data_IF_601956250458
#
_entry.id   IF_601956250458
#
_cell.length_a   1.000
_cell.length_b   1.000
_cell.length_c   1.000
_cell.angle_alpha   90.00
_cell.angle_beta   90.00
_cell.angle_gamma   90.00
#
_symmetry.space_group_name_H-M   'P 1'
#
loop_
_entity.id
_entity.type
_entity.pdbx_description
1 polymer ?
#
# COMPACT_ATOMS: atom_id res chain seq x y z
N UNK A 1 4.96 -14.33 -55.44
CA UNK A 1 5.11 -15.35 -54.91
C UNK A 1 6.46 -15.89 -54.60
N UNK A 2 7.37 -14.48 -54.77
CA UNK A 2 8.77 -15.12 -54.31
C UNK A 2 9.19 -14.22 -53.44
N UNK A 3 8.42 -12.86 -52.71
CA UNK A 3 9.13 -11.75 -51.59
C UNK A 3 8.96 -12.44 -50.46
N UNK A 4 8.26 -13.89 -50.04
CA UNK A 4 7.99 -13.80 -48.51
C UNK A 4 8.94 -14.90 -48.20
N UNK A 5 9.51 -15.39 -49.15
CA UNK A 5 10.61 -16.69 -48.96
C UNK A 5 12.03 -16.04 -48.57
N UNK A 6 12.44 -14.46 -48.86
CA UNK A 6 13.57 -13.59 -48.60
C UNK A 6 13.31 -13.28 -47.52
N UNK A 7 12.16 -12.34 -46.74
CA UNK A 7 11.89 -12.23 -45.67
C UNK A 7 11.66 -13.14 -44.58
N UNK A 8 11.44 -14.37 -44.60
CA UNK A 8 12.20 -15.29 -43.73
C UNK A 8 13.46 -15.96 -43.86
N UNK A 9 14.08 -15.59 -44.91
CA UNK A 9 15.51 -15.94 -44.63
C UNK A 9 16.22 -15.21 -43.88
N UNK A 10 16.07 -13.74 -43.66
CA UNK A 10 16.43 -12.54 -43.30
C UNK A 10 16.32 -12.28 -41.86
N UNK A 11 15.30 -13.12 -41.78
CA UNK A 11 14.69 -12.96 -40.38
C UNK A 11 15.67 -14.13 -39.69
N UNK A 12 15.98 -15.44 -40.53
CA UNK A 12 16.37 -16.04 -39.76
C UNK A 12 17.82 -16.21 -39.18
N UNK A 13 18.06 -15.05 -40.92
CA UNK A 13 19.50 -14.78 -40.70
C UNK A 13 19.95 -13.91 -39.46
N UNK A 14 19.14 -12.95 -39.15
CA UNK A 14 18.99 -11.69 -38.16
C UNK A 14 18.86 -12.50 -36.69
N UNK A 15 18.27 -13.09 -36.43
CA UNK A 15 18.16 -14.69 -35.56
C UNK A 15 19.22 -15.19 -34.99
N UNK A 16 20.15 -15.71 -36.41
CA UNK A 16 21.36 -16.24 -36.05
C UNK A 16 22.21 -15.69 -35.48
N UNK A 17 22.26 -14.49 -36.20
CA UNK A 17 23.64 -13.23 -35.99
C UNK A 17 23.64 -12.46 -34.45
N UNK A 18 22.29 -12.49 -33.83
CA UNK A 18 22.23 -11.65 -32.42
C UNK A 18 22.44 -12.90 -31.33
N UNK A 19 22.22 -13.96 -31.74
CA UNK A 19 21.94 -15.08 -30.68
C UNK A 19 23.10 -16.11 -30.59
N UNK A 20 24.24 -15.99 -31.84
CA UNK A 20 25.09 -16.62 -32.08
C UNK A 20 24.58 -18.14 -32.44
N UNK A 21 25.58 -19.10 -33.19
CA UNK A 21 25.24 -20.38 -33.83
C UNK A 21 24.82 -21.15 -32.47
N UNK A 22 24.24 -21.03 -31.64
CA UNK A 22 23.97 -21.48 -30.49
C UNK A 22 22.30 -22.56 -30.96
N UNK A 23 22.87 -23.94 -31.48
CA UNK A 23 21.66 -24.57 -31.42
C UNK A 23 20.27 -24.34 -30.31
N UNK A 24 18.77 -23.43 -30.43
CA UNK A 24 18.07 -23.55 -29.61
C UNK A 24 17.37 -24.82 -28.84
N UNK A 25 18.46 -24.86 -27.49
CA UNK A 25 18.00 -25.30 -26.52
C UNK A 25 16.97 -25.48 -26.20
N UNK A 26 16.07 -26.48 -25.55
CA UNK A 26 14.73 -26.28 -24.57
C UNK A 26 14.94 -24.92 -23.06
N UNK A 27 16.31 -24.84 -23.00
CA UNK A 27 16.37 -24.14 -21.84
C UNK A 27 16.79 -22.28 -22.42
N UNK A 28 16.44 -22.41 -23.45
CA UNK A 28 16.56 -21.23 -23.40
C UNK A 28 15.13 -20.41 -24.27
N UNK A 29 14.14 -21.18 -24.44
CA UNK A 29 13.04 -20.66 -25.08
C UNK A 29 12.73 -19.48 -24.17
N UNK A 30 12.76 -19.11 -22.89
CA UNK A 30 11.90 -18.07 -22.39
C UNK A 30 13.29 -16.66 -22.83
N UNK A 31 14.49 -17.17 -22.69
CA UNK A 31 15.33 -15.99 -22.95
C UNK A 31 14.89 -15.46 -24.82
N UNK A 32 14.76 -16.49 -25.52
CA UNK A 32 14.16 -16.14 -26.89
C UNK A 32 13.02 -15.31 -27.48
N UNK A 33 11.86 -15.88 -26.05
CA UNK A 33 10.49 -15.07 -26.40
C UNK A 33 11.44 -13.80 -25.88
N UNK A 34 12.24 -13.02 -24.77
CA UNK A 34 12.39 -11.92 -24.07
C UNK A 34 12.74 -11.06 -25.10
N UNK A 35 13.86 -11.67 -25.96
CA UNK A 35 14.24 -11.15 -27.30
C UNK A 35 13.35 -10.49 -28.34
N UNK A 36 12.28 -11.55 -28.39
CA UNK A 36 11.15 -11.26 -29.48
C UNK A 36 10.46 -10.02 -29.37
N UNK A 37 10.29 -10.04 -28.09
CA UNK A 37 9.64 -9.33 -27.68
C UNK A 37 9.98 -7.58 -27.45
N UNK A 38 12.06 -7.76 -26.73
CA UNK A 38 11.98 -6.52 -26.70
C UNK A 38 12.29 -5.76 -28.34
N UNK A 39 12.64 -6.92 -29.89
CA UNK A 39 13.05 -6.28 -30.97
C UNK A 39 11.64 -6.18 -31.62
N UNK A 40 10.65 -6.45 -30.86
CA UNK A 40 9.42 -6.50 -31.12
C UNK A 40 8.88 -7.45 -32.57
N UNK A 41 10.11 -8.38 -32.48
CA UNK A 41 9.71 -9.51 -33.86
C UNK A 41 8.19 -10.42 -33.74
N UNK A 42 7.75 -10.64 -34.62
CA UNK A 42 6.56 -11.20 -35.06
C UNK A 42 5.17 -10.97 -33.97
N UNK A 43 5.55 -10.10 -33.08
CA UNK A 43 4.39 -9.14 -32.89
C UNK A 43 3.37 -8.91 -33.50
N UNK A 44 2.19 -9.59 -33.23
CA UNK A 44 0.69 -9.45 -33.96
C UNK A 44 -0.56 -9.01 -33.18
N UNK A 45 -0.16 -8.30 -32.10
CA UNK A 45 -1.25 -7.13 -31.29
C UNK A 45 -0.39 -6.04 -30.86
N UNK A 46 -1.45 -4.64 -30.48
CA UNK A 46 -0.96 -3.61 -29.87
C UNK A 46 -1.58 -2.93 -29.13
N UNK A 47 -1.16 -2.68 -27.63
CA UNK A 47 -1.40 -2.10 -26.24
C UNK A 47 -1.34 -0.70 -26.42
N UNK A 48 -2.41 -0.06 -26.39
CA UNK A 48 -2.06 1.56 -26.36
C UNK A 48 -2.69 1.65 -24.77
N UNK A 49 -1.95 1.75 -23.62
CA UNK A 49 -2.08 1.94 -22.30
C UNK A 49 -1.42 3.34 -21.76
N UNK A 50 -2.91 4.02 -20.95
CA UNK A 50 -2.84 5.24 -20.79
C UNK A 50 -2.10 5.76 -19.81
N UNK A 51 -1.15 7.02 -20.41
CA UNK A 51 0.08 7.38 -19.69
C UNK A 51 -0.40 9.47 -19.40
N UNK A 52 -0.85 9.56 -18.25
CA UNK A 52 -1.37 11.24 -18.36
C UNK A 52 -2.42 11.30 -19.20
N UNK A 53 -2.25 12.23 -19.90
CA UNK A 53 -2.96 12.74 -20.85
C UNK A 53 -2.67 11.75 -22.43
N UNK A 54 -1.76 11.06 -22.29
CA UNK A 54 -1.38 10.30 -23.51
C UNK A 54 -1.18 8.88 -23.41
N UNK A 55 -0.85 8.40 -24.63
CA UNK A 55 -0.61 7.29 -24.67
C UNK A 55 0.65 6.16 -25.19
N UNK A 56 0.66 4.80 -24.14
CA UNK A 56 2.02 4.29 -24.39
C UNK A 56 1.85 2.95 -25.50
N UNK A 57 2.68 2.57 -26.40
CA UNK A 57 2.59 1.21 -27.11
C UNK A 57 2.96 0.10 -26.82
N UNK A 58 2.52 -0.31 -26.58
CA UNK A 58 3.05 -2.18 -25.89
C UNK A 58 2.75 -3.07 -27.22
N UNK A 59 3.97 -3.60 -28.14
CA UNK A 59 3.51 -4.86 -28.78
C UNK A 59 3.78 -6.26 -28.20
N UNK A 60 2.86 -7.16 -28.72
CA UNK A 60 2.61 -8.26 -28.00
C UNK A 60 2.48 -9.30 -28.91
N UNK A 61 2.69 -10.60 -28.54
CA UNK A 61 2.12 -12.09 -29.15
C UNK A 61 1.29 -12.61 -28.49
N UNK A 62 -0.10 -12.68 -29.20
CA UNK A 62 -1.51 -12.99 -29.27
C UNK A 62 -1.36 -14.51 -28.20
N UNK A 63 -0.21 -15.52 -29.16
CA UNK A 63 -0.26 -16.96 -28.23
C UNK A 63 0.03 -17.10 -27.19
N UNK A 64 1.20 -15.82 -26.58
CA UNK A 64 1.91 -15.71 -25.42
C UNK A 64 1.29 -15.61 -24.16
N UNK A 65 0.66 -14.45 -24.85
CA UNK A 65 -0.85 -13.40 -23.84
C UNK A 65 -1.46 -14.60 -23.12
N UNK A 66 -2.69 -15.75 -24.47
CA UNK A 66 -3.31 -16.21 -24.63
C UNK A 66 -2.75 -18.00 -23.26
N UNK A 67 -1.63 -17.70 -23.66
CA UNK A 67 -1.22 -18.80 -22.34
C UNK A 67 -1.64 -18.44 -20.84
N UNK A 68 -1.14 -17.09 -20.60
CA UNK A 68 -0.99 -16.84 -19.49
C UNK A 68 -2.03 -15.84 -18.79
N UNK A 69 -2.90 -15.62 -19.21
CA UNK A 69 -4.23 -14.69 -18.93
C UNK A 69 -5.50 -15.26 -19.87
N UNK A 70 -6.51 -15.79 -19.50
CA UNK A 70 -8.18 -16.14 -20.29
C UNK A 70 -8.44 -15.00 -20.42
N UNK A 71 -8.41 -13.72 -19.48
CA UNK A 71 -8.63 -12.61 -20.11
C UNK A 71 -7.98 -12.01 -20.77
N UNK A 72 -7.05 -12.23 -20.95
CA UNK A 72 -6.08 -11.45 -22.48
C UNK A 72 -6.68 -12.40 -23.71
N UNK A 73 -6.89 -13.83 -23.36
CA UNK A 73 -7.05 -14.64 -24.59
C UNK A 73 -8.17 -14.17 -25.07
N UNK A 74 -8.93 -13.82 -24.14
CA UNK A 74 -10.84 -13.29 -24.80
C UNK A 74 -10.72 -11.89 -25.61
N UNK A 75 -9.42 -11.27 -24.89
CA UNK A 75 -9.77 -9.71 -25.73
C UNK A 75 -8.82 -9.86 -27.13
N UNK A 76 -7.98 -10.83 -27.18
CA UNK A 76 -6.93 -10.45 -28.63
C UNK A 76 -8.44 -11.68 -29.09
N UNK A 77 -8.82 -12.46 -28.89
CA UNK A 77 -10.44 -13.17 -29.51
C UNK A 77 -11.34 -11.94 -30.14
N UNK A 78 -11.52 -11.12 -29.59
CA UNK A 78 -12.19 -9.86 -29.62
C UNK A 78 -12.00 -8.92 -30.68
N UNK A 79 -10.66 -8.85 -30.78
CA UNK A 79 -9.68 -7.71 -31.38
C UNK A 79 -9.90 -8.47 -32.44
N UNK A 80 -9.49 -9.66 -33.23
CA UNK A 80 -9.22 -10.28 -34.57
C UNK A 80 -10.56 -10.15 -35.01
N UNK A 81 -11.83 -10.48 -34.18
CA UNK A 81 -13.05 -10.18 -35.18
C UNK A 81 -13.23 -8.58 -35.68
N UNK A 82 -12.69 -7.77 -34.92
CA UNK A 82 -12.67 -6.49 -35.67
C UNK A 82 -12.43 -5.85 -36.85
N UNK A 83 -10.96 -7.09 -37.02
CA UNK A 83 -10.04 -6.41 -37.94
C UNK A 83 -9.02 -5.28 -37.31
N UNK A 84 -9.16 -4.87 -36.66
CA UNK A 84 -8.61 -4.31 -35.45
C UNK A 84 -7.38 -4.93 -34.37
N UNK A 85 -5.97 -5.11 -34.48
CA UNK A 85 -5.00 -4.79 -33.57
C UNK A 85 -4.34 -4.45 -32.31
N UNK A 86 -5.37 -3.28 -32.28
CA UNK A 86 -4.81 -2.34 -31.02
C UNK A 86 -6.18 -3.12 -29.79
N UNK A 87 -5.21 -2.78 -29.02
CA UNK A 87 -6.03 -2.65 -27.47
C UNK A 87 -5.82 -1.88 -26.66
N UNK A 88 -7.36 -1.18 -26.20
CA UNK A 88 -6.79 -0.18 -25.32
C UNK A 88 -7.40 -0.48 -23.65
N UNK A 89 -6.25 0.06 -22.79
CA UNK A 89 -6.08 0.05 -21.57
C UNK A 89 -5.73 1.09 -20.49
N UNK A 90 -6.78 1.25 -19.51
CA UNK A 90 -7.05 2.67 -18.62
C UNK A 90 -6.85 2.07 -17.74
N UNK A 91 -6.75 1.26 -16.97
CA UNK A 91 -7.14 0.77 -15.75
C UNK A 91 -5.67 0.88 -15.65
N UNK A 92 -4.55 0.31 -16.04
CA UNK A 92 -3.38 -0.01 -15.64
C UNK A 92 -2.30 0.95 -16.00
N UNK A 93 -1.17 1.42 -14.90
CA UNK A 93 -0.32 2.24 -15.53
C UNK A 93 1.16 1.57 -16.67
N UNK A 94 1.51 2.46 -17.06
CA UNK A 94 2.19 1.80 -18.01
C UNK A 94 3.67 0.48 -17.37
N UNK A 95 3.83 1.48 -16.55
CA UNK A 95 5.13 0.23 -15.62
C UNK A 95 4.42 -0.74 -15.03
N UNK A 96 3.04 -1.08 -14.63
CA UNK A 96 2.44 -2.24 -14.30
C UNK A 96 2.31 -3.02 -15.13
N UNK A 97 1.86 -2.30 -16.33
CA UNK A 97 1.50 -3.38 -17.63
C UNK A 97 2.54 -4.07 -18.28
N UNK A 98 3.82 -3.00 -18.61
CA UNK A 98 5.09 -3.54 -18.82
C UNK A 98 5.91 -4.82 -18.14
N UNK A 99 5.55 -4.50 -17.04
CA UNK A 99 6.24 -5.57 -15.61
C UNK A 99 5.10 -6.68 -15.96
N UNK A 100 4.33 -6.70 -16.12
CA UNK A 100 3.12 -7.84 -16.45
C UNK A 100 3.95 -8.76 -17.69
N UNK A 101 3.84 -8.06 -18.75
CA UNK A 101 4.37 -8.07 -19.92
C UNK A 101 5.66 -8.95 -19.81
N UNK A 102 6.56 -8.13 -19.01
CA UNK A 102 8.10 -9.24 -18.83
C UNK A 102 8.05 -10.35 -18.68
N UNK A 103 6.72 -10.27 -17.20
CA UNK A 103 6.80 -11.39 -16.58
C UNK A 103 6.39 -12.69 -17.30
N UNK A 104 5.45 -12.36 -18.40
CA UNK A 104 4.60 -13.78 -19.24
C UNK A 104 5.72 -14.05 -20.11
N UNK A 105 7.24 -13.40 -20.54
CA UNK A 105 8.29 -13.64 -21.41
C UNK A 105 9.02 -14.26 -20.86
N UNK A 106 8.83 -14.65 -19.90
CA UNK A 106 10.28 -15.10 -18.97
C UNK A 106 11.35 -13.79 -17.88
N UNK A 107 11.02 -12.74 -18.05
CA UNK A 107 11.79 -11.66 -17.75
C UNK A 107 11.69 -10.96 -16.31
N UNK A 108 12.22 -11.23 -15.29
CA UNK A 108 12.26 -10.40 -14.19
C UNK A 108 12.46 -8.75 -13.49
N UNK A 109 11.49 -8.22 -13.19
CA UNK A 109 11.72 -6.76 -12.75
C UNK A 109 12.45 -7.05 -11.43
N UNK A 110 13.39 -6.10 -11.37
CA UNK A 110 14.17 -5.19 -10.08
C UNK A 110 13.29 -4.85 -9.05
N UNK A 111 11.99 -4.56 -9.64
CA UNK A 111 11.22 -3.32 -9.11
C UNK A 111 10.24 -4.28 -8.65
N UNK A 112 10.18 -5.22 -8.13
CA UNK A 112 9.69 -6.45 -6.42
C UNK A 112 9.89 -5.76 -5.46
N UNK A 113 10.69 -5.04 -5.32
CA UNK A 113 11.22 -4.13 -3.79
C UNK A 113 10.68 -3.25 -3.56
N UNK A 114 9.53 -2.64 -4.10
CA UNK A 114 8.51 -1.61 -4.00
C UNK A 114 7.17 -1.98 -3.38
N UNK A 115 6.95 -2.82 -2.66
CA UNK A 115 5.79 -2.48 -2.28
C UNK A 115 4.39 -2.15 -3.03
N UNK A 116 4.47 -0.33 -3.02
CA UNK A 116 3.27 0.18 -3.19
C UNK A 116 3.44 -0.15 -4.33
N UNK A 117 4.63 -0.92 -5.54
CA UNK A 117 4.43 -0.66 -7.06
C UNK A 117 3.69 -2.30 -7.00
N UNK A 118 4.66 -2.96 -6.29
CA UNK A 118 3.83 -4.90 -5.82
C UNK A 118 2.51 -4.63 -5.60
N UNK A 119 1.95 -3.85 -4.97
CA UNK A 119 0.85 -4.05 -4.69
C UNK A 119 -0.29 -3.92 -5.72
N UNK A 120 0.20 -2.55 -6.85
CA UNK A 120 -0.50 -2.29 -7.90
C UNK A 120 -0.41 -3.55 -9.15
N UNK A 121 0.75 -3.52 -9.15
CA UNK A 121 1.46 -5.32 -9.59
C UNK A 121 0.33 -6.55 -9.35
N UNK A 122 -0.30 -6.98 -7.89
CA UNK A 122 -1.13 -7.86 -7.26
C UNK A 122 -2.50 -7.50 -8.05
N UNK A 123 -3.15 -6.27 -7.86
CA UNK A 123 -4.20 -5.98 -8.30
C UNK A 123 -4.27 -6.18 -9.90
N UNK A 124 -3.33 -5.56 -10.89
CA UNK A 124 -3.36 -5.97 -11.92
C UNK A 124 -3.55 -7.37 -12.47
N UNK A 125 -2.48 -7.92 -11.77
CA UNK A 125 -2.33 -9.26 -11.88
C UNK A 125 -3.91 -9.88 -11.69
N UNK A 126 -4.81 -9.89 -10.63
CA UNK A 126 -5.95 -10.01 -10.78
C UNK A 126 -7.18 -10.03 -11.37
N UNK A 127 -7.10 -8.60 -11.44
CA UNK A 127 -7.83 -7.81 -13.48
C UNK A 127 -7.29 -8.78 -14.23
N UNK A 128 -6.55 -9.25 -14.91
CA UNK A 128 -5.76 -10.20 -15.86
C UNK A 128 -5.75 -11.24 -15.54
N UNK A 129 -6.36 -11.79 -14.60
CA UNK A 129 -5.96 -13.16 -14.17
C UNK A 129 -4.48 -13.93 -14.16
N UNK A 130 -3.80 -13.48 -14.34
CA UNK A 130 -2.30 -14.12 -14.44
C UNK A 130 -1.89 -14.35 -13.27
N UNK A 131 -2.43 -15.74 -12.74
CA UNK A 131 -1.93 -16.44 -11.50
C UNK A 131 -1.07 -16.72 -10.77
N UNK A 132 0.03 -16.83 -11.40
CA UNK A 132 1.68 -17.50 -11.25
C UNK A 132 1.79 -15.90 -10.90
N UNK A 133 1.93 -15.10 -11.31
CA UNK A 133 2.15 -13.24 -11.23
C UNK A 133 1.43 -12.65 -9.82
N UNK A 134 0.18 -13.26 -9.51
CA UNK A 134 -0.23 -12.94 -8.37
C UNK A 134 0.20 -13.55 -6.99
N UNK A 135 0.59 -15.21 -7.24
CA UNK A 135 0.92 -15.78 -6.07
C UNK A 135 2.26 -15.62 -5.90
N UNK A 136 3.38 -15.13 -6.88
CA UNK A 136 4.57 -14.73 -6.69
C UNK A 136 4.14 -13.40 -5.52
N UNK A 137 3.61 -12.04 -6.16
CA UNK A 137 3.49 -10.94 -5.62
C UNK A 137 2.69 -11.50 -3.73
N UNK A 138 2.24 -12.38 -3.54
CA UNK A 138 1.60 -12.79 -2.37
C UNK A 138 2.71 -13.48 -1.83
N UNK A 139 3.78 -14.29 -2.29
CA UNK A 139 4.77 -14.98 -1.52
C UNK A 139 6.10 -13.70 -1.30
N UNK A 140 5.85 -12.99 -1.83
CA UNK A 140 6.59 -11.54 -1.72
C UNK A 140 6.07 -10.88 -0.40
N UNK A 141 4.88 -10.41 -0.01
CA UNK A 141 4.67 -9.99 1.01
C UNK A 141 4.41 -10.74 1.81
N UNK A 142 4.73 -12.18 1.77
CA UNK A 142 4.26 -13.04 3.04
C UNK A 142 5.64 -13.01 3.37
N UNK A 143 6.82 -13.11 2.84
CA UNK A 143 8.54 -13.47 3.47
C UNK A 143 8.86 -12.15 3.77
N UNK A 144 8.15 -11.12 3.72
CA UNK A 144 8.70 -9.87 3.64
C UNK A 144 8.88 -9.73 5.35
N UNK A 145 9.73 -8.29 5.93
CA UNK A 145 9.72 -8.50 7.27
C UNK A 145 9.31 -7.11 7.61
N UNK A 146 7.92 -6.80 8.43
CA UNK A 146 8.07 -5.20 8.65
C UNK A 146 8.74 -4.59 9.59
N UNK A 147 8.58 -3.21 8.72
CA UNK A 147 9.61 -2.08 9.68
C UNK A 147 9.08 -1.03 9.24
N UNK A 148 9.54 0.23 10.14
CA UNK A 148 9.13 1.45 10.50
C UNK A 148 8.87 2.63 8.87
N UNK A 149 9.62 1.94 7.96
CA UNK A 149 9.52 2.58 6.46
C UNK A 149 8.27 1.87 5.68
N UNK A 150 7.94 0.24 5.70
CA UNK A 150 6.94 -0.40 4.84
C UNK A 150 6.02 -0.64 5.74
N UNK A 151 5.46 -1.07 7.23
CA UNK A 151 4.97 -1.24 7.80
C UNK A 151 3.56 -1.00 7.47
N UNK A 152 3.11 0.23 6.41
CA UNK A 152 1.53 0.89 6.48
C UNK A 152 1.79 -0.25 4.80
N UNK A 153 2.62 -0.22 3.76
CA UNK A 153 2.31 -0.74 2.90
C UNK A 153 1.72 -2.17 2.74
N UNK A 154 3.10 -2.84 3.76
CA UNK A 154 2.43 -4.35 3.80
C UNK A 154 1.02 -4.68 4.62
N UNK A 155 0.65 -3.59 5.68
CA UNK A 155 -0.31 -3.66 6.34
C UNK A 155 -1.45 -3.37 5.29
N UNK A 156 -1.57 -2.67 4.55
CA UNK A 156 -2.28 -2.42 3.39
C UNK A 156 -2.24 -3.81 2.76
N UNK A 157 -1.16 -4.81 1.91
CA UNK A 157 -1.10 -5.43 1.30
C UNK A 157 -1.82 -7.02 1.78
N UNK A 158 -1.47 -6.97 3.48
CA UNK A 158 -1.88 -8.38 4.38
C UNK A 158 -3.51 -7.95 4.30
N UNK A 159 -4.27 -7.08 4.75
CA UNK A 159 -5.55 -6.74 4.66
C UNK A 159 -6.19 -7.01 3.25
N UNK A 160 -5.15 -6.89 1.93
CA UNK A 160 -5.98 -6.84 0.80
C UNK A 160 -5.99 -8.50 0.45
N UNK A 161 -5.22 -9.22 0.92
CA UNK A 161 -4.76 -10.44 1.05
C UNK A 161 -5.39 -11.44 1.80
N UNK A 162 -5.93 -10.84 2.89
CA UNK A 162 -6.64 -11.47 4.09
C UNK A 162 -5.41 -12.12 4.74
N UNK A 163 -3.86 -11.99 4.69
CA UNK A 163 -3.12 -12.87 5.29
C UNK A 163 -3.05 -12.13 7.16
N UNK A 164 -3.75 -13.03 8.03
CA UNK A 164 -3.37 -12.37 9.22
C UNK A 164 -2.14 -12.69 9.93
N UNK A 165 -1.26 -13.01 9.55
CA UNK A 165 -0.03 -13.52 9.85
C UNK A 165 0.64 -12.52 9.66
N UNK A 166 0.66 -11.73 8.10
CA UNK A 166 0.93 -10.55 8.12
C UNK A 166 0.92 -9.29 8.56
N UNK A 167 -0.50 -9.76 8.97
CA UNK A 167 -1.65 -8.14 9.42
C UNK A 167 -1.11 -7.65 11.06
N UNK A 168 -0.56 -9.37 11.77
CA UNK A 168 -0.33 -9.48 13.44
C UNK A 168 1.48 -8.72 13.43
N UNK A 169 1.69 -9.40 12.59
CA UNK A 169 3.35 -8.57 12.40
C UNK A 169 3.68 -7.42 12.22
N UNK A 170 2.37 -6.76 11.05
CA UNK A 170 2.44 -5.36 10.90
C UNK A 170 2.07 -5.08 11.83
N UNK A 171 1.41 -4.98 13.26
CA UNK A 171 0.63 -4.59 14.01
C UNK A 171 1.88 -4.18 15.83
N UNK A 172 2.11 -5.79 15.77
CA UNK A 172 3.51 -5.96 16.30
C UNK A 172 4.26 -4.62 16.62
N UNK A 173 4.55 -4.26 14.90
CA UNK A 173 5.73 -3.04 15.05
C UNK A 173 4.99 -1.68 15.03
N UNK A 174 4.09 -1.68 14.55
CA UNK A 174 3.19 -0.79 14.97
C UNK A 174 3.00 -0.28 16.82
N UNK A 175 2.30 -1.33 17.54
CA UNK A 175 2.59 -1.07 18.47
C UNK A 175 3.73 -0.74 19.76
N UNK A 176 4.90 -1.46 18.93
CA UNK A 176 6.28 -1.44 19.72
C UNK A 176 7.16 0.00 19.51
N UNK A 177 7.23 0.50 17.71
CA UNK A 177 7.79 1.18 17.20
C UNK A 177 6.91 2.59 16.96
N UNK A 178 5.61 2.75 17.50
CA UNK A 178 4.52 3.91 16.81
C UNK A 178 5.76 4.90 16.63
N UNK A 179 6.22 5.79 17.33
CA UNK A 179 6.90 6.75 17.29
C UNK A 179 8.31 6.96 16.75
N UNK A 180 8.92 5.67 16.28
CA UNK A 180 9.96 5.66 14.98
C UNK A 180 9.20 5.26 13.47
N UNK A 181 7.74 4.98 13.28
CA UNK A 181 7.34 5.00 12.23
C UNK A 181 6.62 6.61 12.29
N UNK A 182 6.29 7.39 12.96
CA UNK A 182 5.59 8.45 12.57
C UNK A 182 6.49 9.30 12.45
N UNK A 183 7.78 9.04 13.10
CA UNK A 183 9.04 9.97 12.35
C UNK A 183 9.40 9.42 11.01
N UNK A 184 9.27 8.13 10.66
CA UNK A 184 9.91 7.59 9.33
C UNK A 184 8.77 8.02 8.55
N UNK A 185 7.58 8.13 8.38
CA UNK A 185 6.70 8.62 7.37
C UNK A 185 6.77 9.94 7.32
N UNK A 186 7.35 11.08 8.15
CA UNK A 186 7.22 12.50 8.39
C UNK A 186 6.14 12.84 8.06
N UNK A 187 5.71 13.90 9.04
CA UNK A 187 4.24 14.29 9.30
C UNK A 187 3.23 14.61 8.15
N UNK A 188 4.21 14.88 7.11
CA UNK A 188 3.37 15.32 6.22
C UNK A 188 2.83 13.75 5.12
N UNK A 189 3.02 12.77 5.40
CA UNK A 189 2.63 11.73 4.30
C UNK A 189 2.10 10.49 4.83
N UNK A 190 1.44 10.94 6.40
CA UNK A 190 0.88 10.40 7.11
C UNK A 190 -0.86 10.77 6.65
N UNK A 191 -1.46 9.48 6.55
CA UNK A 191 -3.13 9.57 6.34
C UNK A 191 -3.82 9.35 7.10
N UNK A 192 -5.23 10.27 7.09
CA UNK A 192 -6.42 10.07 7.92
C UNK A 192 -6.44 8.08 8.66
N UNK A 193 -6.09 7.37 7.22
CA UNK A 193 -6.49 6.34 7.22
C UNK A 193 -5.08 5.23 8.40
N UNK A 194 -3.95 5.83 8.28
CA UNK A 194 -3.31 5.24 8.94
C UNK A 194 -3.07 6.07 10.49
N UNK A 195 -3.21 7.08 10.44
CA UNK A 195 -3.93 8.02 11.84
C UNK A 195 -4.43 7.07 12.91
N UNK A 196 -5.85 6.90 11.80
CA UNK A 196 -7.21 5.91 12.56
C UNK A 196 -6.34 4.63 12.61
N UNK A 197 -5.70 3.81 12.48
CA UNK A 197 -5.30 2.08 12.31
C UNK A 197 -4.65 3.19 13.63
N UNK A 198 -3.45 3.92 13.49
CA UNK A 198 -2.59 3.70 15.36
C UNK A 198 -3.88 4.46 16.87
N UNK A 199 -4.53 4.75 16.48
CA UNK A 199 -5.27 5.34 17.51
C UNK A 199 -6.28 3.98 17.79
N UNK A 200 -6.64 2.91 16.81
CA UNK A 200 -7.22 2.26 17.19
C UNK A 200 -6.69 0.95 17.86
N UNK A 201 -4.65 0.94 18.14
CA UNK A 201 -4.34 0.21 18.52
C UNK A 201 -4.29 0.34 20.41
N UNK A 202 -4.14 -1.02 20.88
CA UNK A 202 -4.32 -1.33 22.07
C UNK A 202 -2.61 -0.37 22.44
N UNK A 203 -1.83 -0.79 22.30
CA UNK A 203 -0.74 -0.23 22.72
C UNK A 203 -0.14 0.42 21.60
N UNK A 204 0.95 1.64 22.17
CA UNK A 204 1.47 2.86 21.79
C UNK A 204 2.55 3.30 21.66
N UNK A 205 4.03 3.13 21.39
CA UNK A 205 5.34 3.37 22.11
C UNK A 205 5.31 5.14 22.86
N UNK A 206 4.25 5.92 22.73
CA UNK A 206 4.51 7.10 23.15
C UNK A 206 4.56 6.94 25.25
N UNK A 207 4.72 8.08 26.08
CA UNK A 207 4.94 7.72 26.97
C UNK A 207 3.65 8.23 28.28
N UNK A 208 2.94 8.69 27.34
CA UNK A 208 1.16 9.18 28.12
C UNK A 208 0.16 9.34 26.82
N UNK A 209 -0.62 9.35 27.49
CA UNK A 209 -1.74 9.71 26.23
C UNK A 209 -1.73 11.51 25.86
N UNK A 210 -1.66 12.07 26.77
CA UNK A 210 -1.24 13.50 26.97
C UNK A 210 0.00 13.55 25.57
N UNK A 211 0.92 12.94 25.46
CA UNK A 211 1.92 13.32 23.94
C UNK A 211 1.21 12.75 22.98
N UNK A 212 0.34 11.36 23.23
CA UNK A 212 -0.40 11.20 22.06
C UNK A 212 -1.50 12.12 21.39
N UNK A 213 -2.11 13.15 22.20
CA UNK A 213 -2.64 14.03 21.93
C UNK A 213 -2.23 15.28 21.18
N UNK A 214 -0.84 15.40 22.07
CA UNK A 214 -0.43 16.32 21.65
C UNK A 214 0.40 16.24 19.74
N UNK A 215 0.41 15.03 19.78
CA UNK A 215 0.86 14.71 18.44
C UNK A 215 0.36 14.85 17.11
N UNK A 216 -1.04 14.13 17.57
CA UNK A 216 -2.46 14.35 16.70
C UNK A 216 -2.85 15.87 16.27
N UNK A 217 -3.01 16.51 17.32
CA UNK A 217 -3.39 18.24 17.30
C UNK A 217 -2.46 18.84 16.64
N UNK A 218 -0.95 18.49 16.09
CA UNK A 218 0.14 18.88 15.78
C UNK A 218 -0.06 18.15 14.29
N UNK A 219 -0.11 17.11 13.95
CA UNK A 219 -0.80 16.48 12.66
C UNK A 219 -1.84 16.72 12.06
N UNK A 220 -3.12 17.03 12.93
CA UNK A 220 -4.49 17.89 12.43
C UNK A 220 -3.88 19.35 12.20
N UNK A 221 -3.37 20.00 12.84
CA UNK A 221 -2.77 21.15 12.34
C UNK A 221 -2.31 21.65 11.10
N UNK A 222 -1.14 20.67 10.67
CA UNK A 222 -0.21 20.10 9.57
C UNK A 222 -1.02 20.06 8.52
N UNK A 223 -2.36 18.94 8.65
CA UNK A 223 -3.18 18.71 7.87
C UNK A 223 -4.41 19.49 7.37
N UNK A 224 -4.67 20.72 8.25
CA UNK A 224 -5.26 21.58 7.72
C UNK A 224 -4.93 23.03 6.90
N UNK A 225 -3.83 22.96 6.79
CA UNK A 225 -2.80 23.52 5.93
C UNK A 225 -2.48 23.08 4.68
N UNK A 226 -2.20 22.33 4.47
CA UNK A 226 -2.37 21.57 3.22
C UNK A 226 -3.92 21.53 2.27
N UNK A 227 -4.85 21.35 3.11
CA UNK A 227 -6.15 21.21 2.85
C UNK A 227 -6.88 22.55 2.73
N UNK A 228 -7.05 23.46 2.04
CA UNK A 228 -7.58 24.46 2.06
C UNK A 228 -9.10 24.61 2.21
N UNK A 229 -9.69 23.31 1.79
CA UNK A 229 -11.34 22.94 1.92
C UNK A 229 -11.47 22.45 3.58
N UNK A 230 -10.68 21.79 4.78
CA UNK A 230 -11.23 21.86 5.89
C UNK A 230 -10.59 22.37 6.78
N UNK A 231 -11.14 22.65 7.93
CA UNK A 231 -10.89 23.41 8.83
C UNK A 231 -9.99 22.88 10.05
N UNK A 232 -9.39 22.80 10.61
CA UNK A 232 -9.00 21.93 11.79
C UNK A 232 -9.57 21.51 12.75
N UNK A 233 -10.56 21.77 12.96
CA UNK A 233 -12.09 21.07 13.70
C UNK A 233 -12.66 20.10 12.73
N UNK A 234 -13.01 20.16 11.74
CA UNK A 234 -13.70 19.31 10.61
C UNK A 234 -13.06 18.15 10.99
N UNK A 235 -11.28 18.36 10.43
CA UNK A 235 -10.36 17.20 10.87
C UNK A 235 -10.25 16.33 11.62
N UNK A 236 -10.65 16.97 13.18
CA UNK A 236 -10.58 16.65 14.10
C UNK A 236 -11.59 15.74 15.08
N UNK A 237 -12.69 16.20 14.57
CA UNK A 237 -13.85 15.45 15.06
C UNK A 237 -13.62 13.71 14.68
N UNK A 238 -13.32 13.52 13.39
CA UNK A 238 -12.95 12.02 12.94
C UNK A 238 -12.16 11.43 13.78
N UNK A 239 -11.42 12.37 14.84
CA UNK A 239 -10.39 11.36 15.61
C UNK A 239 -10.70 11.60 17.16
N UNK A 240 -11.48 12.50 17.13
CA UNK A 240 -11.58 12.35 18.87
C UNK A 240 -12.19 11.23 19.38
N UNK A 241 -13.42 10.13 18.95
CA UNK A 241 -13.60 9.53 20.04
C UNK A 241 -12.45 8.10 20.52
N UNK A 242 -11.03 8.61 19.77
CA UNK A 242 -10.21 7.48 20.13
C UNK A 242 -8.84 8.27 20.93
N UNK A 243 -9.39 9.46 21.33
CA UNK A 243 -8.62 9.96 22.22
C UNK A 243 -9.08 9.75 23.64
N UNK A 244 -8.52 9.21 24.70
CA UNK A 244 -8.33 9.22 25.88
C UNK A 244 -8.33 10.83 27.09
N UNK A 245 -9.18 11.75 26.49
CA UNK A 245 -9.00 13.12 27.78
C UNK A 245 -8.88 13.19 29.10
N UNK A 246 -10.01 11.95 29.11
CA UNK A 246 -10.41 11.49 31.07
C UNK A 246 -8.83 10.76 31.27
N UNK A 247 -7.56 10.22 30.91
CA UNK A 247 -6.69 9.85 31.08
C UNK A 247 -5.58 10.86 31.34
N UNK A 248 -5.69 11.89 31.36
CA UNK A 248 -5.28 13.45 31.66
C UNK A 248 -5.78 13.76 33.35
N UNK A 249 -4.38 14.16 33.73
CA UNK A 249 -4.98 14.40 34.81
C UNK A 249 -5.53 16.23 34.92
N UNK A 250 -5.72 16.83 35.75
CA UNK A 250 -6.38 17.98 35.80
C UNK A 250 -5.46 19.04 35.47
N UNK A 251 -4.04 19.09 35.85
CA UNK A 251 -3.55 19.64 35.36
C UNK A 251 -2.86 19.99 34.07
N UNK A 252 -2.85 18.52 33.23
CA UNK A 252 -2.90 18.81 32.08
C UNK A 252 -3.97 18.95 30.96
N UNK A 253 -5.12 18.63 31.78
CA UNK A 253 -6.25 19.22 30.55
C UNK A 253 -6.55 20.60 30.90
N UNK A 254 -6.29 21.49 32.14
CA UNK A 254 -6.10 22.46 32.27
C UNK A 254 -5.31 23.63 31.40
N UNK A 255 -3.55 23.01 31.60
CA UNK A 255 -2.90 23.40 30.23
C UNK A 255 -3.24 23.27 28.96
N UNK A 256 -4.08 22.59 28.07
CA UNK A 256 -4.33 21.76 27.48
C UNK A 256 -4.98 22.76 27.13
N UNK A 257 -6.35 22.59 28.23
CA UNK A 257 -7.69 24.17 27.62
C UNK A 257 -7.25 25.49 27.86
N UNK A 258 -6.15 25.66 28.15
CA UNK A 258 -6.05 27.38 27.87
C UNK A 258 -4.93 27.93 26.75
N UNK A 259 -4.33 26.64 25.87
CA UNK A 259 -3.81 27.11 25.26
C UNK A 259 -4.17 27.21 23.92
N UNK A 260 -5.69 25.72 23.53
CA UNK A 260 -6.30 25.21 22.44
C UNK A 260 -7.51 24.89 22.74
N UNK A 261 -8.20 24.64 24.28
CA UNK A 261 -9.38 24.05 24.39
C UNK A 261 -10.71 24.71 23.39
N UNK A 262 -10.80 26.36 23.97
CA UNK A 262 -11.94 26.74 22.57
C UNK A 262 -11.79 26.36 21.32
N UNK A 263 -10.95 26.02 20.56
CA UNK A 263 -10.81 25.25 19.18
C UNK A 263 -11.59 24.33 19.13
N UNK A 264 -11.21 23.41 20.03
CA UNK A 264 -11.63 21.80 20.00
C UNK A 264 -13.16 21.91 20.37
N UNK A 265 -13.34 22.70 21.36
CA UNK A 265 -14.86 21.99 21.92
C UNK A 265 -15.39 23.41 22.90
N UNK A 266 -16.47 23.06 23.01
CA UNK A 266 -17.37 24.52 23.81
C UNK A 266 -17.17 24.46 25.25
N UNK A 267 -17.13 25.25 25.85
CA UNK A 267 -16.83 25.31 27.33
C UNK A 267 -17.52 24.22 28.57
N UNK A 268 -18.89 24.02 27.61
CA UNK A 268 -20.05 23.30 28.16
C UNK A 268 -18.79 21.52 28.31
N UNK A 269 -18.93 21.46 26.79
CA UNK A 269 -18.07 19.73 27.06
C UNK A 269 -16.49 19.99 27.85
N UNK A 270 -15.64 21.33 27.73
CA UNK A 270 -14.60 21.00 28.28
C UNK A 270 -14.85 21.04 29.88
N UNK A 271 -16.03 22.14 30.21
CA UNK A 271 -15.89 21.89 31.99
C UNK A 271 -16.46 20.48 32.42
N UNK A 272 -17.38 19.95 31.51
CA UNK A 272 -17.71 18.05 31.67
C UNK A 272 -16.43 17.66 31.70
N UNK A 273 -15.73 17.35 31.09
CA UNK A 273 -14.38 16.62 30.60
C UNK A 273 -13.77 16.79 31.89
N UNK A 274 -13.47 17.73 32.20
CA UNK A 274 -12.18 18.65 33.69
C UNK A 274 -12.68 17.99 34.66
N UNK A 275 -14.56 17.86 35.13
CA UNK A 275 -14.97 17.63 36.22
C UNK A 275 -14.62 16.14 35.90
N UNK A 276 -15.04 15.24 34.80
CA UNK A 276 -14.94 13.82 35.14
C UNK A 276 -13.47 13.41 35.17
N UNK A 277 -12.42 14.07 35.20
CA UNK A 277 -11.12 13.54 35.39
C UNK A 277 -10.74 14.10 36.92
N UNK A 278 -11.44 14.90 37.60
CA UNK A 278 -11.53 15.46 38.76
C UNK A 278 -12.46 14.47 39.80
N UNK A 279 -13.67 13.75 39.42
CA UNK A 279 -14.48 13.43 40.13
C UNK A 279 -15.11 12.26 38.85
N UNK A 280 -14.73 11.04 38.67
CA UNK A 280 -15.77 9.98 37.60
C UNK A 280 -17.24 10.29 37.88
N UNK A 281 -18.15 10.02 36.30
CA UNK A 281 -19.46 10.22 36.48
C UNK A 281 -19.49 11.04 37.23
N UNK A 282 -19.57 12.16 37.53
CA UNK A 282 -19.73 13.42 38.03
C UNK A 282 -20.89 14.19 37.03
N UNK A 283 -20.65 14.40 35.92
CA UNK A 283 -21.33 15.66 34.74
C UNK A 283 -21.66 14.53 33.31
N UNK A 284 -22.34 14.87 32.22
CA UNK A 284 -23.11 14.24 31.57
C UNK A 284 -21.62 14.42 30.01
N UNK A 285 -21.03 13.63 29.82
CA UNK A 285 -19.61 13.39 28.99
C UNK A 285 -20.17 13.99 27.35
N UNK A 286 -19.22 14.40 26.45
CA UNK A 286 -19.87 14.85 25.14
C UNK A 286 -19.95 14.02 24.45
N UNK A 287 -20.73 13.74 23.65
CA UNK A 287 -21.16 12.72 22.58
C UNK A 287 -20.26 12.11 21.78
N UNK A 288 -19.11 12.47 21.24
CA UNK A 288 -18.06 12.01 21.19
C UNK A 288 -17.12 11.19 22.34
N UNK A 289 -17.00 11.57 22.96
CA UNK A 289 -15.95 11.57 24.37
C UNK A 289 -16.22 9.77 24.91
N UNK A 290 -15.33 8.82 24.92
CA UNK A 290 -16.02 7.74 25.76
C UNK A 290 -15.80 7.52 26.63
N UNK A 291 -17.56 7.21 27.15
CA UNK A 291 -17.66 6.94 28.87
C UNK A 291 -16.85 6.14 29.59
N UNK A 292 -16.21 4.83 28.83
CA UNK A 292 -15.52 4.28 29.11
C UNK A 292 -13.95 4.34 28.37
N UNK A 293 -12.94 4.99 29.68
CA UNK A 293 -11.53 4.93 28.42
C UNK A 293 -11.15 4.07 27.97
N UNK A 294 -10.82 3.86 26.68
CA UNK A 294 -10.11 3.04 26.09
C UNK A 294 -8.83 2.68 26.64
N UNK A 295 -8.37 1.59 27.29
CA UNK A 295 -7.48 1.03 28.22
C UNK A 295 -6.48 1.04 26.77
N UNK A 296 -5.27 1.68 26.84
CA UNK A 296 -4.20 2.04 26.30
C UNK A 296 -2.86 2.06 26.77
N UNK A 297 -2.05 0.89 26.55
CA UNK A 297 -0.66 0.87 26.89
C UNK A 297 -0.01 1.84 26.44
N UNK A 298 0.66 2.61 27.12
CA UNK A 298 2.03 3.14 26.83
C UNK A 298 3.61 2.58 27.17
N UNK A 299 4.77 3.02 26.90
CA UNK A 299 6.13 2.87 27.33
C UNK A 299 6.46 2.73 28.40
N UNK A 300 5.57 3.43 29.24
CA UNK A 300 6.60 3.32 31.13
C UNK A 300 5.63 2.52 31.28
N UNK A 301 4.25 2.30 31.00
CA UNK A 301 2.92 1.23 31.93
C UNK A 301 3.56 0.10 32.04
N UNK A 302 4.56 -0.86 31.38
CA UNK A 302 4.73 -2.18 31.92
C UNK A 302 6.20 -2.32 31.99
N UNK A 303 6.94 -2.17 32.51
CA UNK A 303 7.89 -2.79 33.22
C UNK A 303 8.05 -4.02 34.00
N UNK A 304 6.86 -4.35 34.70
CA UNK A 304 6.95 -5.73 35.27
C UNK A 304 6.39 -7.12 35.09
N UNK A 305 6.18 -7.30 33.37
CA UNK A 305 5.47 -8.77 32.83
C UNK A 305 6.26 -8.92 32.02
N UNK A 306 7.72 -8.30 31.61
CA UNK A 306 8.48 -9.33 30.37
C UNK A 306 9.44 -9.84 30.97
N UNK A 307 10.07 -9.53 32.31
CA UNK A 307 11.00 -10.45 32.76
C UNK A 307 11.20 -11.93 32.97
N UNK A 308 10.23 -12.30 32.73
CA UNK A 308 9.70 -13.72 32.68
C UNK A 308 9.62 -14.63 31.53
N UNK A 309 9.91 -14.13 30.22
CA UNK A 309 10.16 -15.32 28.89
C UNK A 309 11.44 -15.35 28.62
N UNK A 310 12.13 -14.71 29.35
CA UNK A 310 13.73 -14.99 28.99
C UNK A 310 14.53 -16.51 29.47
N UNK A 311 13.87 -17.21 29.96
CA UNK A 311 14.25 -18.53 30.37
C UNK A 311 13.35 -19.63 29.72
N UNK A 312 13.64 -19.84 28.62
CA UNK A 312 13.27 -21.65 27.80
C UNK A 312 14.25 -21.59 26.77
N UNK A 313 15.53 -22.14 27.04
CA UNK A 313 16.27 -22.59 26.25
C UNK A 313 15.31 -24.08 25.93
#
# INVERSE_FOLDING_TARGET
>A
MKISKNQGKLQKRAIALSIGEQECSINNIQEIFGYFLEEKMFTDILFQVKCGDGWIDFSAHKLILSMWSPVLADMCDKTCMKSDDTIIVEDVSPMTFDTMLKFMYGSFSDQLNDFSFLLKLYKAAAVYEINELKDLCKEKFVCSTPNKNNVFQLLDAGKLLNCESLIQRCYKILQVKTAEVLVAQELCNITPAMLKTILELPRVSFDSEKELISWVLAWVKNESLKHSSKSFKEILVDFLPYLNFLNLTAEEFAKFWQNRGNDLMSEQEGFSIFMNIAVPASHPLPSWCPSTPKQRDYRNQNFDSLSSMDSIS
#
